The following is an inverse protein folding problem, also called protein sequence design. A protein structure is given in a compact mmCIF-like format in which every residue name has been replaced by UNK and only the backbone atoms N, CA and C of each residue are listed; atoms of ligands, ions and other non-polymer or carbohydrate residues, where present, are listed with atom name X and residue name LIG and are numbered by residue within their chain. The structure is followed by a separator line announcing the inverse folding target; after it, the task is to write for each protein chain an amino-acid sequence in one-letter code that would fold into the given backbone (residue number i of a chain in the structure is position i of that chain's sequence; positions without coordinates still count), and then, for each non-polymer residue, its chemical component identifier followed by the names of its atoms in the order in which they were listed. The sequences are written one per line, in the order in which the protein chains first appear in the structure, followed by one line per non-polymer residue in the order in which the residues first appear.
data_IF_559232505608
#
_entry.id   IF_559232505608
#
_cell.length_a   1.000
_cell.length_b   1.000
_cell.length_c   1.000
_cell.angle_alpha   90.00
_cell.angle_beta   90.00
_cell.angle_gamma   90.00
#
_symmetry.space_group_name_H-M   'P 1'
#
loop_
_entity.id
_entity.type
_entity.pdbx_description
1 polymer ?
#
# COMPACT_ATOMS: atom_id res chain seq x y z
N UNK A 1 26.59 12.08 0.24
CA UNK A 1 26.44 11.07 1.24
C UNK A 1 24.83 10.71 1.40
N UNK A 2 24.53 9.49 1.65
CA UNK A 2 23.46 8.76 1.39
C UNK A 2 22.19 9.11 2.68
N UNK A 3 21.70 9.93 3.10
CA UNK A 3 20.39 10.15 4.09
C UNK A 3 20.31 8.70 5.24
N UNK A 4 20.58 8.61 6.10
CA UNK A 4 20.10 7.26 6.51
C UNK A 4 18.70 7.23 6.68
N UNK A 5 18.32 6.43 5.55
CA UNK A 5 16.59 6.41 6.05
C UNK A 5 15.77 5.98 7.07
N UNK A 6 15.18 6.75 7.81
CA UNK A 6 14.40 6.81 8.82
C UNK A 6 13.83 5.30 9.23
N UNK A 7 14.19 4.60 10.42
CA UNK A 7 13.85 3.86 11.34
C UNK A 7 12.42 3.62 11.42
N UNK A 8 11.80 4.84 11.25
CA UNK A 8 10.41 5.13 11.42
C UNK A 8 9.81 5.12 10.14
N UNK A 9 9.99 5.22 9.07
CA UNK A 9 10.03 4.70 8.18
C UNK A 9 10.27 3.89 7.28
N UNK A 10 10.92 3.01 7.60
CA UNK A 10 11.53 1.57 7.25
C UNK A 10 10.59 0.45 7.43
N UNK A 11 10.54 -0.35 6.56
CA UNK A 11 9.56 -1.59 6.12
C UNK A 11 8.44 -1.24 6.36
N UNK A 12 7.75 -0.29 5.75
CA UNK A 12 6.34 0.16 5.66
C UNK A 12 5.81 -0.65 4.47
N UNK A 13 4.35 -1.25 4.70
CA UNK A 13 3.70 -2.37 3.58
C UNK A 13 3.17 -0.99 2.91
N UNK A 14 2.80 -1.36 1.60
CA UNK A 14 2.25 -0.34 0.79
C UNK A 14 0.41 0.29 1.34
N UNK A 15 0.08 -0.46 2.11
CA UNK A 15 -0.98 0.00 2.38
C UNK A 15 -0.69 1.39 3.59
N UNK A 16 0.15 0.69 4.69
CA UNK A 16 0.65 1.78 5.48
C UNK A 16 0.90 3.22 4.81
N UNK A 17 1.90 2.63 4.18
CA UNK A 17 2.74 4.18 2.71
C UNK A 17 1.20 5.05 2.37
N UNK A 18 0.31 4.05 1.99
CA UNK A 18 -0.92 5.06 1.53
C UNK A 18 -1.64 5.93 2.70
N UNK A 19 -1.82 5.22 4.09
CA UNK A 19 -2.14 5.75 5.41
C UNK A 19 -1.35 6.85 5.42
N UNK A 20 -0.39 7.30 5.34
CA UNK A 20 0.35 8.29 5.85
C UNK A 20 1.08 9.07 4.48
N UNK A 21 0.28 9.17 3.14
CA UNK A 21 0.49 10.02 2.24
C UNK A 21 -0.76 11.20 2.38
N UNK A 22 -0.04 12.33 2.18
CA UNK A 22 -0.85 13.51 2.00
C UNK A 22 -1.61 13.52 0.68
N UNK A 23 -1.30 12.28 -0.13
CA UNK A 23 -1.72 12.45 -1.68
C UNK A 23 -1.53 11.32 -2.44
N UNK A 24 -2.45 10.99 -3.04
CA UNK A 24 -2.74 9.40 -3.50
C UNK A 24 -2.81 9.22 -5.36
N UNK A 25 -2.32 8.81 -6.31
CA UNK A 25 -2.36 8.38 -7.51
C UNK A 25 -4.13 7.80 -7.62
N UNK A 26 -4.37 7.54 -8.39
CA UNK A 26 -5.84 7.20 -9.03
C UNK A 26 -6.14 5.34 -8.99
N UNK A 27 -4.59 4.88 -8.52
CA UNK A 27 -4.56 3.38 -8.49
C UNK A 27 -2.58 2.89 -8.47
N UNK A 28 -3.22 2.29 -8.04
CA UNK A 28 -1.90 1.08 -7.82
C UNK A 28 -2.58 -0.56 -7.90
N UNK A 29 -1.78 -0.90 -8.42
CA UNK A 29 -1.83 -2.45 -9.11
C UNK A 29 -1.19 -3.18 -8.32
N UNK A 30 -0.93 -4.08 -7.54
CA UNK A 30 -0.42 -5.24 -6.91
C UNK A 30 -0.50 -6.48 -7.12
N UNK A 31 0.19 -7.54 -7.92
CA UNK A 31 0.02 -8.51 -8.38
C UNK A 31 1.26 -9.60 -7.31
N UNK A 32 0.15 -10.18 -6.95
CA UNK A 32 0.77 -11.34 -5.58
C UNK A 32 0.96 -12.97 -5.97
N UNK A 33 1.68 -13.65 -5.66
CA UNK A 33 1.89 -15.22 -5.29
C UNK A 33 2.12 -15.55 -4.27
N UNK A 34 1.72 -17.21 -4.30
CA UNK A 34 1.85 -17.98 -3.06
C UNK A 34 3.19 -17.94 -2.77
N UNK A 35 3.33 -17.63 -1.35
CA UNK A 35 4.38 -17.65 -0.48
C UNK A 35 5.17 -16.36 -0.23
N UNK A 36 4.58 -15.54 -0.41
CA UNK A 36 4.71 -13.77 0.28
C UNK A 36 6.22 -12.96 -0.21
N UNK A 37 6.82 -14.05 -0.90
CA UNK A 37 8.05 -13.77 -1.15
C UNK A 37 8.30 -12.14 -2.13
N UNK A 38 9.02 -11.09 -1.36
CA UNK A 38 9.30 -9.81 -1.14
C UNK A 38 10.62 -9.88 -2.12
N UNK A 39 10.51 -10.26 -3.57
CA UNK A 39 11.21 -9.77 -4.98
C UNK A 39 11.18 -8.37 -5.16
N UNK A 40 12.09 -7.44 -5.22
CA UNK A 40 11.91 -6.25 -5.30
C UNK A 40 11.50 -6.15 -6.92
N UNK A 41 11.88 -7.29 -7.90
CA UNK A 41 11.34 -7.31 -9.02
C UNK A 41 10.11 -7.98 -9.40
N UNK A 42 9.52 -8.22 -9.08
CA UNK A 42 8.24 -9.48 -8.92
C UNK A 42 7.13 -8.90 -9.41
N UNK A 43 7.17 -7.37 -8.08
CA UNK A 43 5.59 -6.68 -7.98
C UNK A 43 5.94 -5.47 -9.06
N UNK A 44 7.24 -5.03 -9.25
CA UNK A 44 7.03 -3.82 -10.11
C UNK A 44 7.39 -4.08 -11.48
N UNK A 45 7.27 -5.37 -12.15
CA UNK A 45 6.76 -5.64 -13.80
C UNK A 45 5.44 -5.51 -14.35
N UNK A 46 4.48 -4.59 -14.30
CA UNK A 46 3.17 -5.24 -15.00
C UNK A 46 3.76 -4.85 -16.45
N UNK A 47 3.41 -6.27 -16.75
CA UNK A 47 3.77 -6.17 -18.52
C UNK A 47 2.40 -6.40 -19.57
N UNK A 48 2.03 -5.10 -20.27
CA UNK A 48 1.03 -4.77 -21.08
C UNK A 48 1.08 -3.24 -21.49
N UNK A 49 0.51 -2.87 -22.35
CA UNK A 49 0.21 -1.62 -22.69
C UNK A 49 -0.40 -0.58 -21.33
N UNK A 50 0.52 0.39 -21.39
CA UNK A 50 0.60 1.41 -19.95
C UNK A 50 0.06 2.79 -21.08
N UNK A 51 -0.97 3.22 -20.10
CA UNK A 51 -1.35 4.82 -20.54
C UNK A 51 -1.34 5.57 -19.62
N UNK A 52 -0.32 6.48 -19.42
CA UNK A 52 -0.01 7.25 -17.95
C UNK A 52 -0.69 8.55 -18.78
N UNK A 53 -1.60 8.78 -18.23
CA UNK A 53 -2.48 10.10 -17.94
C UNK A 53 -2.17 11.24 -16.95
N UNK A 54 -2.21 12.61 -16.79
CA UNK A 54 -1.86 13.82 -15.83
C UNK A 54 -3.00 13.23 -15.11
N UNK A 55 -2.87 13.35 -13.84
CA UNK A 55 -3.87 13.10 -12.88
C UNK A 55 -3.73 14.71 -12.31
N UNK A 56 -5.03 15.06 -11.83
CA UNK A 56 -5.28 16.00 -11.04
C UNK A 56 -5.50 15.32 -9.56
N UNK A 57 -4.90 15.16 -8.40
CA UNK A 57 -5.10 14.56 -7.68
C UNK A 57 -5.78 15.46 -6.14
N UNK A 58 -6.21 16.52 -6.44
CA UNK A 58 -6.69 17.44 -5.79
C UNK A 58 -5.60 18.09 -4.67
N UNK A 59 -6.19 18.73 -3.82
CA UNK A 59 -5.29 19.47 -2.41
C UNK A 59 -5.01 18.17 -1.60
N UNK A 60 -3.77 18.56 -1.24
CA UNK A 60 -2.84 17.84 -0.19
C UNK A 60 -3.72 17.94 0.98
N UNK A 61 -4.24 16.39 1.37
CA UNK A 61 -4.67 16.21 2.59
C UNK A 61 -4.24 16.84 3.68
N UNK A 62 -4.74 17.55 4.85
CA UNK A 62 -3.97 18.03 6.09
C UNK A 62 -4.38 17.06 7.49
N UNK A 63 -5.12 16.30 7.71
CA UNK A 63 -5.75 15.30 8.34
C UNK A 63 -5.20 13.82 8.10
N UNK A 64 -4.58 13.33 8.45
CA UNK A 64 -3.91 11.71 8.14
C UNK A 64 -4.22 10.75 9.45
N UNK A 65 -4.30 9.63 9.26
CA UNK A 65 -5.28 8.93 8.05
C UNK A 65 -6.54 9.61 7.64
N UNK A 66 -6.68 9.81 6.36
CA UNK A 66 -7.95 10.44 5.96
C UNK A 66 -8.77 9.59 6.10
N UNK A 67 -10.04 9.92 6.58
CA UNK A 67 -11.32 9.40 6.82
C UNK A 67 -12.49 9.67 5.29
N UNK A 68 -11.75 9.95 4.62
CA UNK A 68 -12.75 9.94 3.23
C UNK A 68 -11.65 8.94 2.22
N UNK A 69 -10.88 8.16 2.51
CA UNK A 69 -9.69 7.29 2.11
C UNK A 69 -10.60 6.04 1.87
N UNK A 70 -10.70 5.70 0.51
CA UNK A 70 -11.07 4.32 0.14
C UNK A 70 -10.37 3.05 -0.41
N UNK A 71 -9.10 2.34 0.30
CA UNK A 71 -8.02 1.64 -0.39
C UNK A 71 -8.41 0.75 -0.96
N UNK A 72 -9.54 0.10 -1.42
CA UNK A 72 -10.28 -0.20 -2.56
C UNK A 72 -10.05 0.19 -3.51
N UNK A 73 -10.14 1.48 -3.77
CA UNK A 73 -10.44 2.70 -5.35
C UNK A 73 -8.93 2.84 -5.26
N UNK A 74 -7.83 2.68 -4.61
CA UNK A 74 -6.37 2.66 -4.77
C UNK A 74 -5.87 1.55 -4.98
N UNK A 75 -6.03 0.71 -4.58
CA UNK A 75 -5.19 -1.04 -4.05
C UNK A 75 -6.31 -1.97 -5.14
N UNK A 76 -5.77 -2.16 -6.09
CA UNK A 76 -5.82 -3.93 -7.01
C UNK A 76 -4.94 -4.34 -6.71
N UNK A 77 -5.54 -5.67 -5.23
CA UNK A 77 -5.03 -6.90 -5.74
C UNK A 77 -5.76 -8.02 -6.29
N UNK A 78 -4.35 -8.44 -7.28
CA UNK A 78 -4.38 -9.46 -7.93
C UNK A 78 -3.92 -10.74 -8.00
N UNK A 79 -4.60 -11.93 -7.33
CA UNK A 79 -3.69 -13.08 -6.77
C UNK A 79 -4.22 -13.74 -7.79
N UNK A 80 -2.56 -14.44 -8.16
CA UNK A 80 -2.16 -15.44 -8.75
C UNK A 80 -1.79 -17.14 -8.45
N UNK A 81 -2.85 -17.78 -7.76
CA UNK A 81 -2.19 -19.13 -7.21
C UNK A 81 -3.41 -19.91 -7.71
N UNK A 82 -2.83 -21.39 -7.54
CA UNK A 82 -4.01 -22.61 -7.52
C UNK A 82 -4.88 -22.94 -6.43
N UNK A 83 -4.61 -21.74 -5.25
CA UNK A 83 -5.30 -21.90 -3.95
C UNK A 83 -5.87 -21.17 -3.71
N UNK A 84 -6.90 -21.05 -2.37
CA UNK A 84 -7.04 -19.53 -2.26
C UNK A 84 -6.29 -18.39 -1.49
N UNK A 85 -5.51 -17.24 -1.46
CA UNK A 85 -5.00 -16.78 -0.82
C UNK A 85 -5.11 -17.04 1.13
N UNK A 86 -3.77 -17.19 1.52
CA UNK A 86 -3.80 -17.24 3.30
C UNK A 86 -3.70 -15.71 4.13
N UNK A 87 -3.36 -15.27 4.79
CA UNK A 87 -3.09 -14.50 5.58
C UNK A 87 -1.56 -13.87 5.42
N UNK A 88 -0.73 -14.99 5.88
CA UNK A 88 0.59 -15.09 5.79
C UNK A 88 0.81 -14.72 4.04
N UNK A 89 0.39 -15.16 3.34
CA UNK A 89 0.58 -14.45 1.73
C UNK A 89 0.05 -13.02 1.81
N UNK A 90 -0.88 -12.38 2.08
CA UNK A 90 -1.49 -11.11 2.33
C UNK A 90 -0.57 -10.64 3.06
N UNK A 91 -0.29 -10.54 4.28
CA UNK A 91 0.40 -9.54 5.25
C UNK A 91 1.43 -9.41 5.21
N UNK A 92 2.75 -9.51 4.52
CA UNK A 92 3.51 -8.99 4.22
C UNK A 92 3.50 -7.48 3.03
N UNK A 93 2.33 -7.05 2.03
CA UNK A 93 1.84 -6.20 1.63
C UNK A 93 0.87 -5.61 2.00
N UNK A 94 -0.06 -5.81 2.55
CA UNK A 94 -1.67 -5.63 2.91
C UNK A 94 -1.75 -5.37 4.47
N UNK A 95 -1.03 -5.53 5.78
CA UNK A 95 -0.79 -6.01 6.68
C UNK A 95 -0.87 -3.85 7.07
N UNK A 96 -1.72 -3.36 7.76
CA UNK A 96 -1.56 -2.36 8.49
C UNK A 96 -1.30 -2.53 10.15
N UNK A 97 0.23 -2.30 10.38
CA UNK A 97 0.50 -2.01 11.88
C UNK A 97 0.29 -0.54 12.79
N UNK A 98 -0.50 -0.35 13.64
CA UNK A 98 -0.84 0.35 14.28
C UNK A 98 0.42 0.83 14.67
N UNK A 99 1.03 0.83 15.38
CA UNK A 99 1.93 1.14 15.74
C UNK A 99 3.64 1.57 14.74
N UNK A 100 3.28 0.86 14.05
CA UNK A 100 4.14 1.66 12.45
C UNK A 100 3.67 2.82 11.56
N UNK A 101 2.27 2.80 11.65
CA UNK A 101 1.72 3.66 10.68
C UNK A 101 2.23 5.08 12.12
N UNK A 102 1.42 5.21 13.19
CA UNK A 102 1.83 6.14 14.13
C UNK A 102 2.97 6.62 14.24
N UNK A 103 4.32 5.85 14.32
CA UNK A 103 5.43 6.58 14.54
C UNK A 103 5.66 6.87 13.11
N UNK A 104 5.40 6.36 11.88
CA UNK A 104 5.56 7.08 11.00
C UNK A 104 4.81 8.24 11.00
N UNK A 105 3.78 8.44 10.84
CA UNK A 105 3.03 10.15 10.86
C UNK A 105 4.22 11.30 12.05
N UNK A 106 3.88 10.51 13.20
CA UNK A 106 4.68 11.47 14.11
C UNK A 106 6.32 12.14 13.96
N UNK A 107 6.81 11.22 12.90
CA UNK A 107 8.56 11.32 12.29
C UNK A 107 8.27 12.29 11.36
N UNK A 108 7.35 12.12 10.76
CA UNK A 108 6.84 12.82 9.32
C UNK A 108 6.44 14.66 9.90
N UNK A 109 5.76 14.69 10.70
CA UNK A 109 5.67 15.89 11.78
C UNK A 109 6.45 16.51 11.86
N UNK A 110 7.33 15.70 12.95
CA UNK A 110 8.29 16.65 13.47
C UNK A 110 9.50 16.49 12.34
N UNK A 111 9.68 15.68 11.21
CA UNK A 111 10.90 15.85 10.23
C UNK A 111 11.09 16.22 9.21
N UNK A 112 9.88 16.61 8.58
CA UNK A 112 9.27 16.75 7.10
C UNK A 112 8.32 18.09 6.94
N UNK A 113 9.14 19.11 7.14
CA UNK A 113 8.48 20.73 6.76
C UNK A 113 6.98 20.47 5.71
N UNK A 114 6.80 19.35 4.60
CA UNK A 114 5.97 19.40 4.02
C UNK A 114 4.45 18.85 5.04
N UNK A 115 5.00 18.26 5.97
CA UNK A 115 4.13 17.08 7.25
C UNK A 115 3.58 18.04 8.60
N UNK A 116 4.40 19.09 8.41
CA UNK A 116 4.34 20.31 9.85
C UNK A 116 3.07 20.85 10.31
N UNK A 117 2.17 21.08 9.25
CA UNK A 117 0.65 20.99 9.76
C UNK A 117 -0.29 19.94 9.80
N UNK A 118 0.76 18.84 9.43
CA UNK A 118 -0.59 17.65 9.72
C UNK A 118 -1.54 17.64 10.96
N UNK A 119 -2.63 17.74 10.72
CA UNK A 119 -3.17 16.98 11.89
C UNK A 119 -3.21 15.39 11.92
N UNK A 120 -3.05 14.99 12.89
CA UNK A 120 -2.72 12.84 12.90
C UNK A 120 -4.15 12.63 13.54
N UNK A 121 -5.44 11.85 12.64
CA UNK A 121 -6.31 11.42 13.22
C UNK A 121 -6.73 10.39 14.20
N UNK A 122 -5.90 10.69 15.55
CA UNK A 122 -6.29 9.98 17.04
C UNK A 122 -7.49 9.05 16.89
N UNK A 123 -8.51 9.70 16.38
CA UNK A 123 -9.93 9.28 16.38
C UNK A 123 -9.91 8.19 15.99
N UNK A 124 -9.41 8.23 14.72
CA UNK A 124 -9.35 7.00 13.42
C UNK A 124 -8.41 5.77 14.05
N UNK A 125 -7.41 6.22 14.36
CA UNK A 125 -6.62 5.24 14.57
C UNK A 125 -6.95 4.41 16.21
N UNK A 126 -7.13 4.89 17.20
CA UNK A 126 -7.53 4.53 18.10
C UNK A 126 -9.15 3.38 18.36
N UNK A 127 -9.62 3.40 17.45
CA UNK A 127 -10.13 2.33 16.88
C UNK A 127 -9.49 1.12 16.11
N UNK A 128 -8.53 1.28 15.82
CA UNK A 128 -7.99 -0.03 14.86
C UNK A 128 -7.80 -1.04 15.91
N UNK A 129 -6.96 -2.41 15.89
CA UNK A 129 -6.64 -3.41 16.68
C UNK A 129 -4.83 -3.08 16.12
N UNK A 130 -4.16 -3.53 16.80
CA UNK A 130 -2.76 -3.59 16.44
C UNK A 130 -2.40 -3.81 15.01
N UNK A 131 -2.53 -5.07 14.65
CA UNK A 131 -2.76 -5.56 13.03
C UNK A 131 -3.85 -5.64 12.41
N UNK A 132 -3.80 -5.65 11.14
CA UNK A 132 -4.93 -5.76 10.45
C UNK A 132 -4.77 -5.79 9.44
N UNK A 133 -5.55 -6.60 7.89
CA UNK A 133 -5.63 -6.29 6.93
C UNK A 133 -6.90 -6.00 6.30
N UNK A 134 -6.78 -4.83 5.92
CA UNK A 134 -8.14 -3.85 5.56
C UNK A 134 -9.31 -4.58 5.30
N UNK A 135 -10.47 -4.41 5.65
CA UNK A 135 -11.58 -5.72 4.80
C UNK A 135 -11.70 -5.24 3.64
N UNK A 136 -12.16 -4.21 3.09
CA UNK A 136 -12.15 -3.28 2.27
C UNK A 136 -11.37 -3.83 0.78
N UNK A 137 -10.01 -4.14 1.33
CA UNK A 137 -9.41 -4.67 0.53
C UNK A 137 -9.19 -6.03 0.01
N UNK A 138 -9.51 -6.94 1.58
CA UNK A 138 -9.28 -8.15 1.29
C UNK A 138 -10.93 -8.74 0.86
N UNK A 139 -12.03 -8.12 0.81
CA UNK A 139 -13.21 -8.26 -0.11
C UNK A 139 -13.07 -8.24 -1.37
N UNK A 140 -12.59 -7.25 -2.14
CA UNK A 140 -12.05 -6.87 -3.19
C UNK A 140 -10.88 -7.64 -3.83
N UNK A 141 -10.23 -9.01 -3.36
CA UNK A 141 -9.30 -9.48 -4.19
C UNK A 141 -9.68 -10.17 -5.21
N UNK A 142 -9.11 -10.07 -6.58
CA UNK A 142 -9.72 -10.31 -7.28
C UNK A 142 -8.61 -12.24 -7.87
N UNK A 143 -9.32 -13.17 -7.80
CA UNK A 143 -8.38 -14.57 -7.76
C UNK A 143 -8.91 -14.49 -9.10
N UNK A 144 -7.20 -14.94 -9.98
CA UNK A 144 -7.37 -15.50 -11.53
C UNK A 144 -6.54 -17.06 -11.30
N UNK A 145 -7.97 -17.91 -11.64
CA UNK A 145 -7.70 -19.32 -12.09
C UNK A 145 -7.32 -19.64 -12.84
N UNK A 146 -5.30 -19.38 -13.15
CA UNK A 146 -4.74 -19.93 -14.61
C UNK A 146 -3.38 -18.54 -13.83
N UNK A 147 -2.14 -19.67 -13.80
CA UNK A 147 -1.24 -18.68 -14.79
C UNK A 147 -1.23 -18.59 -16.09
N UNK A 148 -0.82 -17.12 -16.54
CA UNK A 148 -0.86 -16.51 -17.30
C UNK A 148 0.00 -17.77 -18.38
N UNK A 149 0.12 -18.52 -19.17
CA UNK A 149 0.62 -19.22 -20.23
C UNK A 149 1.34 -18.39 -21.28
N UNK A 150 1.00 -16.90 -21.27
CA UNK A 150 1.53 -16.08 -21.82
C UNK A 150 2.54 -14.90 -21.73
N UNK A 151 3.49 -14.91 -20.54
CA UNK A 151 4.56 -14.47 -20.49
C UNK A 151 5.22 -15.18 -21.76
N UNK A 152 5.34 -14.56 -22.49
CA UNK A 152 6.43 -14.46 -24.05
C UNK A 152 7.56 -14.27 -23.54
N UNK A 153 8.83 -15.50 -23.18
CA UNK A 153 9.68 -15.69 -23.31
C UNK A 153 10.35 -14.69 -24.19
N UNK A 154 11.17 -13.55 -23.91
CA UNK A 154 11.45 -12.17 -24.65
C UNK A 154 12.44 -12.77 -25.13
N UNK A 155 12.85 -12.81 -26.62
CA UNK A 155 14.10 -12.80 -27.97
C UNK A 155 14.81 -11.95 -26.94
#
# INVERSE_FOLDING_TARGET
MCQHYPVALDDLTPVEECLIAKCHPIGTIIKMRPGGHLSPINYKALRGHIIVIPQDPGPLLQILPSPELKLDNLIKVFWLGNRAPVDADLKPFLQVRKDKVLAALQYLVQHNHLYHDLTINHQMIDTWSDDFIPPEIRDNIICLGSPDHHEREGY
#
